data_IF_464803065241
#
_entry.id   IF_464803065241
#
_cell.length_a   1.000
_cell.length_b   1.000
_cell.length_c   1.000
_cell.angle_alpha   90.00
_cell.angle_beta   90.00
_cell.angle_gamma   90.00
#
_symmetry.space_group_name_H-M   'P 1'
#
loop_
_entity.id
_entity.type
_entity.pdbx_description
1 polymer ?
#
# COMPACT_ATOMS: atom_id res chain seq x y z
N UNK A 1 44.26 11.46 73.55
CA UNK A 1 43.54 10.79 73.04
C UNK A 1 42.38 11.55 71.88
N UNK A 2 42.20 10.13 71.11
CA UNK A 2 42.67 10.35 69.38
C UNK A 2 41.45 10.57 68.88
N UNK A 3 41.56 10.67 67.38
CA UNK A 3 41.65 9.71 66.45
C UNK A 3 41.78 10.55 64.57
N UNK A 4 42.69 9.91 64.12
CA UNK A 4 42.64 10.50 62.93
C UNK A 4 41.29 9.85 62.00
N UNK A 5 41.22 10.45 60.56
CA UNK A 5 40.74 9.53 59.55
C UNK A 5 41.17 10.73 58.16
N UNK A 6 42.05 10.16 57.64
CA UNK A 6 41.93 10.58 55.79
C UNK A 6 41.10 9.40 55.30
N UNK A 7 40.65 9.93 54.12
CA UNK A 7 39.70 8.70 53.28
C UNK A 7 38.81 9.75 52.81
N UNK A 8 38.88 9.50 50.58
CA UNK A 8 39.37 8.93 49.65
C UNK A 8 38.81 9.00 48.95
N UNK A 9 40.41 9.21 47.97
CA UNK A 9 39.69 9.56 46.31
C UNK A 9 38.35 8.36 46.37
N UNK A 10 37.57 8.47 45.55
CA UNK A 10 36.74 7.62 44.54
C UNK A 10 36.26 8.65 43.24
N UNK A 11 36.70 8.25 42.52
CA UNK A 11 36.35 8.38 40.93
C UNK A 11 35.16 7.83 40.80
N UNK A 12 34.03 7.81 40.35
CA UNK A 12 32.63 7.30 39.74
C UNK A 12 32.74 8.13 38.49
N UNK A 13 32.85 7.76 37.28
CA UNK A 13 32.48 8.06 35.86
C UNK A 13 31.28 7.61 36.19
N UNK A 14 30.26 8.83 35.84
CA UNK A 14 29.13 8.88 34.58
C UNK A 14 29.16 9.41 33.63
N UNK A 15 30.20 8.73 32.81
CA UNK A 15 29.77 8.68 31.82
C UNK A 15 28.58 8.27 31.10
N UNK A 16 27.54 9.09 30.73
CA UNK A 16 25.66 9.52 30.19
C UNK A 16 26.42 8.89 29.12
N UNK A 17 26.33 7.60 29.23
CA UNK A 17 26.51 6.69 27.37
C UNK A 17 24.86 7.42 27.74
N UNK A 18 24.64 9.02 26.63
CA UNK A 18 23.90 8.48 25.49
C UNK A 18 23.91 7.77 24.11
N UNK A 19 22.77 6.51 25.14
CA UNK A 19 22.65 5.24 23.70
C UNK A 19 21.73 6.31 23.11
N UNK A 20 22.14 7.03 22.02
CA UNK A 20 20.79 7.29 21.06
C UNK A 20 20.42 6.20 20.68
N UNK A 21 18.97 5.87 21.68
CA UNK A 21 17.98 5.09 21.06
C UNK A 21 17.63 5.51 19.78
N UNK A 22 18.60 4.97 18.93
CA UNK A 22 17.74 4.73 17.60
C UNK A 22 16.31 4.77 17.72
N UNK A 23 15.26 5.70 16.80
CA UNK A 23 14.15 4.76 16.84
C UNK A 23 13.89 3.82 16.27
N UNK A 24 13.56 3.05 17.17
CA UNK A 24 12.78 1.82 16.67
C UNK A 24 11.85 2.21 15.35
N UNK A 25 12.79 1.69 14.34
CA UNK A 25 11.92 2.02 13.26
C UNK A 25 10.90 0.77 13.42
N UNK A 26 9.19 1.52 13.20
CA UNK A 26 8.42 0.55 12.85
C UNK A 26 7.98 0.28 11.45
N UNK A 27 8.88 -0.07 10.75
CA UNK A 27 8.86 -0.31 9.15
C UNK A 27 10.41 -0.90 9.30
N UNK A 28 10.46 -2.30 8.57
CA UNK A 28 11.28 -2.64 7.48
C UNK A 28 12.30 -1.78 6.37
N UNK A 29 11.57 -1.61 5.89
CA UNK A 29 11.73 -1.09 4.72
C UNK A 29 11.54 0.90 5.29
N UNK A 30 12.62 1.44 4.78
CA UNK A 30 12.81 2.87 4.70
C UNK A 30 11.38 3.71 4.58
N UNK A 31 10.90 5.34 4.71
CA UNK A 31 9.89 5.78 4.34
C UNK A 31 10.36 6.75 3.30
N UNK A 32 9.80 7.06 2.47
CA UNK A 32 10.12 7.68 1.41
C UNK A 32 8.92 9.10 1.58
N UNK A 33 9.21 9.87 2.18
CA UNK A 33 8.03 11.31 2.40
C UNK A 33 7.54 10.57 3.26
N UNK A 34 7.40 9.69 4.03
CA UNK A 34 6.51 9.15 4.92
C UNK A 34 5.41 8.51 4.29
N UNK A 35 5.53 7.80 3.59
CA UNK A 35 4.78 6.58 2.58
C UNK A 35 6.01 5.13 2.77
N UNK A 36 5.55 3.89 3.26
CA UNK A 36 6.07 3.09 3.24
C UNK A 36 6.43 2.44 1.77
N UNK A 37 7.95 2.69 1.69
CA UNK A 37 8.34 2.01 0.38
C UNK A 37 8.19 0.69 0.41
N UNK A 38 6.80 -0.33 -0.55
CA UNK A 38 6.55 -1.56 0.23
C UNK A 38 7.33 -2.60 -0.08
N UNK A 39 8.51 -2.12 -1.11
CA UNK A 39 9.33 -3.01 -2.06
C UNK A 39 10.76 -2.66 -1.73
N UNK A 40 10.97 -1.62 -0.93
CA UNK A 40 12.12 -1.62 -0.75
C UNK A 40 13.26 -0.89 -1.90
N UNK A 41 12.62 -0.80 -3.16
CA UNK A 41 13.09 0.20 -4.21
C UNK A 41 13.47 1.68 -4.10
N UNK A 42 13.17 2.42 -3.34
CA UNK A 42 13.76 4.20 -2.90
C UNK A 42 12.31 4.53 -3.53
N UNK A 43 11.32 4.03 -4.50
CA UNK A 43 10.23 4.32 -5.37
C UNK A 43 9.02 4.45 -4.81
N UNK A 44 8.12 5.32 -4.73
CA UNK A 44 6.45 5.40 -3.99
C UNK A 44 5.76 4.93 -5.56
N UNK A 45 5.29 3.99 -6.06
CA UNK A 45 4.72 3.55 -6.98
C UNK A 45 3.00 3.09 -6.66
N UNK A 46 2.00 4.15 -7.52
CA UNK A 46 0.45 3.40 -7.09
C UNK A 46 0.00 3.30 -8.70
N UNK A 47 -0.70 2.09 -8.89
CA UNK A 47 -1.52 1.26 -9.46
C UNK A 47 -3.06 1.77 -8.82
N UNK A 48 -3.38 2.56 -10.34
CA UNK A 48 -5.49 2.44 -9.96
C UNK A 48 -6.16 2.07 -11.17
N UNK A 49 -7.05 0.90 -10.52
CA UNK A 49 -7.64 0.04 -11.56
C UNK A 49 -8.99 -0.10 -11.36
N UNK A 50 -10.07 -0.24 -12.13
CA UNK A 50 -11.30 -0.08 -11.97
C UNK A 50 -12.21 0.47 -13.36
N UNK A 51 -13.14 1.73 -12.58
CA UNK A 51 -14.02 1.85 -13.86
C UNK A 51 -13.95 3.42 -14.50
N UNK A 52 -14.97 3.55 -15.02
CA UNK A 52 -14.82 5.36 -15.23
C UNK A 52 -14.66 6.13 -14.22
N UNK A 53 -15.11 5.93 -12.95
CA UNK A 53 -14.52 6.99 -11.74
C UNK A 53 -13.31 6.88 -11.35
N UNK A 54 -11.76 6.23 -11.45
CA UNK A 54 -10.94 5.79 -11.82
C UNK A 54 -9.99 6.12 -12.95
N UNK A 55 -10.66 6.11 -14.10
CA UNK A 55 -10.35 6.31 -15.07
C UNK A 55 -10.78 8.20 -15.47
N UNK A 56 -11.42 8.60 -14.97
CA UNK A 56 -11.72 10.91 -14.54
C UNK A 56 -12.96 10.96 -14.98
N UNK A 57 -13.77 10.09 -15.38
CA UNK A 57 -15.04 10.80 -16.04
C UNK A 57 -15.45 11.75 -15.26
N UNK A 58 -16.11 12.74 -16.15
CA UNK A 58 -16.80 14.38 -15.08
C UNK A 58 -15.17 14.99 -14.89
N UNK A 59 -14.32 14.73 -14.80
CA UNK A 59 -13.30 15.52 -14.62
C UNK A 59 -13.04 16.65 -15.66
N UNK A 60 -13.35 17.80 -15.98
CA UNK A 60 -13.58 19.09 -16.87
C UNK A 60 -11.54 18.59 -17.37
N UNK A 61 -11.17 18.67 -16.47
CA UNK A 61 -9.31 18.67 -16.46
C UNK A 61 -8.92 17.43 -16.73
N UNK A 62 -9.51 15.99 -16.90
CA UNK A 62 -8.95 14.76 -17.20
C UNK A 62 -8.17 14.31 -16.21
N UNK A 63 -7.61 14.70 -15.49
CA UNK A 63 -6.68 14.21 -14.13
C UNK A 63 -7.37 13.21 -13.04
N UNK A 64 -8.92 13.24 -13.13
CA UNK A 64 -9.32 12.43 -12.06
C UNK A 64 -8.70 12.43 -10.39
N UNK A 65 -8.84 11.68 -9.62
CA UNK A 65 -7.94 11.36 -8.38
C UNK A 65 -7.01 10.84 -8.59
N UNK A 66 -6.34 10.09 -9.70
CA UNK A 66 -4.62 9.46 -9.58
C UNK A 66 -4.11 10.65 -9.99
N UNK A 67 -4.77 11.33 -11.30
CA UNK A 67 -3.97 12.47 -11.83
C UNK A 67 -3.79 13.60 -10.67
N UNK A 68 -4.45 14.08 -9.79
CA UNK A 68 -4.54 14.75 -8.93
C UNK A 68 -3.36 14.55 -7.49
N UNK A 69 -3.40 13.41 -7.69
CA UNK A 69 -2.53 12.59 -6.50
C UNK A 69 -0.69 12.78 -6.60
N UNK A 70 -0.74 12.10 -7.75
CA UNK A 70 0.65 12.78 -8.09
C UNK A 70 1.16 14.49 -8.35
N UNK A 71 0.67 15.32 -8.02
CA UNK A 71 0.57 16.45 -8.55
C UNK A 71 0.77 16.79 -7.16
N UNK A 72 0.62 16.32 -5.97
CA UNK A 72 0.38 16.17 -4.41
C UNK A 72 1.38 15.50 -3.47
N UNK A 73 1.94 14.60 -3.73
CA UNK A 73 2.69 14.10 -3.44
C UNK A 73 4.15 13.51 -4.62
N UNK A 74 5.25 14.34 -4.55
CA UNK A 74 6.31 14.45 -5.65
C UNK A 74 6.85 13.22 -6.12
N UNK A 75 7.23 12.48 -5.01
CA UNK A 75 7.75 11.16 -5.26
C UNK A 75 7.03 10.21 -5.61
N UNK A 76 5.52 10.26 -5.58
CA UNK A 76 4.62 9.25 -5.96
C UNK A 76 4.84 9.11 -7.64
N UNK A 77 5.29 7.95 -7.99
CA UNK A 77 4.09 7.86 -9.68
C UNK A 77 3.37 6.76 -9.32
N UNK A 78 2.49 7.01 -10.45
CA UNK A 78 1.21 6.26 -10.76
C UNK A 78 0.69 5.69 -12.09
N UNK A 79 0.11 4.75 -12.57
CA UNK A 79 -0.84 4.24 -13.43
C UNK A 79 -1.84 4.42 -12.93
N UNK A 80 -2.44 4.93 -13.91
CA UNK A 80 -4.35 4.74 -14.06
C UNK A 80 -4.87 3.81 -14.94
N UNK A 81 -4.99 2.26 -14.87
CA UNK A 81 -5.60 1.53 -15.81
C UNK A 81 -6.79 1.77 -15.85
N UNK A 82 -8.25 2.72 -15.54
CA UNK A 82 -9.18 2.44 -15.35
C UNK A 82 -10.26 2.88 -16.81
N UNK A 83 -11.20 1.79 -16.74
CA UNK A 83 -11.55 1.60 -18.06
C UNK A 83 -13.32 2.02 -17.78
N UNK A 84 -13.53 2.85 -18.31
CA UNK A 84 -14.78 3.28 -18.38
C UNK A 84 -16.19 1.84 -18.51
N UNK A 85 -16.90 2.26 -17.62
CA UNK A 85 -18.47 0.94 -17.89
C UNK A 85 -17.84 -0.55 -17.58
N UNK A 86 -16.63 -0.41 -16.99
CA UNK A 86 -16.14 -1.93 -16.36
C UNK A 86 -16.79 -2.74 -15.51
N UNK A 87 -17.21 -4.00 -15.29
CA UNK A 87 -17.34 -4.88 -13.82
C UNK A 87 -16.19 -5.68 -13.83
N UNK A 88 -16.63 -5.39 -12.31
CA UNK A 88 -15.49 -5.97 -11.48
C UNK A 88 -15.37 -7.74 -12.11
N UNK A 89 -15.81 -8.31 -12.71
CA UNK A 89 -16.32 -9.55 -13.29
C UNK A 89 -15.12 -9.31 -14.97
N UNK A 90 -15.71 -8.46 -15.58
CA UNK A 90 -14.78 -7.90 -16.61
C UNK A 90 -13.12 -7.60 -16.78
N UNK A 91 -13.25 -7.00 -15.67
CA UNK A 91 -11.70 -5.98 -15.43
C UNK A 91 -10.91 -7.28 -15.08
N UNK A 92 -11.18 -8.23 -14.38
CA UNK A 92 -10.61 -9.57 -13.67
C UNK A 92 -10.50 -10.46 -15.34
N UNK A 93 -11.29 -10.66 -16.29
CA UNK A 93 -10.98 -10.98 -17.59
C UNK A 93 -9.94 -10.92 -18.19
N UNK A 94 -9.95 -9.55 -18.09
CA UNK A 94 -9.34 -8.50 -18.69
C UNK A 94 -7.77 -8.86 -18.26
N UNK A 95 -8.14 -8.43 -16.75
CA UNK A 95 -6.33 -8.30 -16.58
C UNK A 95 -5.95 -9.80 -17.05
N UNK A 96 -6.59 -11.34 -16.67
CA UNK A 96 -6.30 -12.55 -16.78
C UNK A 96 -5.60 -12.90 -18.57
N UNK A 97 -6.33 -12.42 -19.48
CA UNK A 97 -6.30 -12.66 -20.73
C UNK A 97 -5.12 -11.82 -20.99
N UNK A 98 -4.66 -10.85 -20.27
CA UNK A 98 -3.40 -9.32 -20.80
C UNK A 98 -2.84 -9.96 -19.92
N UNK A 99 -2.02 -11.43 -18.81
CA UNK A 99 -1.06 -12.00 -18.47
C UNK A 99 0.08 -12.04 -20.01
N UNK A 100 1.37 -12.05 -19.18
CA UNK A 100 2.58 -12.42 -20.19
C UNK A 100 2.32 -13.79 -20.13
N UNK A 101 2.23 -14.53 -21.32
CA UNK A 101 1.98 -15.85 -21.89
C UNK A 101 3.37 -16.91 -21.88
N UNK A 102 4.00 -17.74 -21.34
CA UNK A 102 5.54 -18.24 -21.39
C UNK A 102 6.16 -18.27 -20.17
N UNK A 103 7.13 -18.99 -19.97
CA UNK A 103 8.31 -18.92 -19.24
C UNK A 103 8.77 -17.43 -19.20
N UNK A 104 8.05 -16.41 -18.32
CA UNK A 104 9.09 -15.20 -18.08
C UNK A 104 10.01 -15.47 -17.35
N UNK A 105 11.25 -15.81 -18.50
CA UNK A 105 12.29 -15.88 -17.81
C UNK A 105 13.50 -13.94 -18.11
N UNK A 106 12.70 -13.52 -17.53
CA UNK A 106 13.05 -11.79 -17.43
C UNK A 106 12.82 -10.98 -16.07
N UNK A 107 14.07 -10.50 -15.65
CA UNK A 107 13.69 -9.98 -13.90
C UNK A 107 12.10 -9.49 -13.65
N UNK A 108 11.33 -10.33 -12.45
CA UNK A 108 10.39 -10.13 -11.18
C UNK A 108 10.71 -8.52 -11.46
N UNK A 109 9.59 -7.69 -12.00
CA UNK A 109 8.87 -6.44 -11.57
C UNK A 109 9.29 -5.85 -10.16
N UNK A 110 9.65 -4.95 -10.03
CA UNK A 110 10.05 -4.54 -8.16
C UNK A 110 9.19 -3.02 -8.48
N UNK A 111 8.25 -3.10 -9.56
CA UNK A 111 7.52 -1.45 -9.77
C UNK A 111 6.70 -1.10 -8.78
N UNK A 112 6.24 -1.58 -8.16
CA UNK A 112 4.66 -1.42 -7.53
C UNK A 112 4.34 -1.80 -6.38
N UNK A 113 4.26 -0.79 -5.19
CA UNK A 113 4.45 -0.79 -3.95
C UNK A 113 2.56 -1.25 -3.89
N UNK A 114 1.39 -0.47 -3.95
CA UNK A 114 0.46 -0.58 -4.01
C UNK A 114 -0.85 -0.46 -5.38
N UNK A 115 -1.84 -1.20 -5.38
CA UNK A 115 -2.73 -1.58 -6.02
C UNK A 115 -4.28 -1.40 -5.74
N UNK A 116 -4.73 -0.10 -6.42
CA UNK A 116 -6.08 0.58 -5.58
C UNK A 116 -7.38 -0.01 -6.60
N UNK A 117 -8.30 -0.73 -6.10
CA UNK A 117 -9.59 -1.46 -6.82
C UNK A 117 -10.68 -0.28 -6.39
N UNK A 118 -11.28 0.01 -7.71
CA UNK A 118 -12.44 1.08 -6.94
C UNK A 118 -13.35 0.44 -8.62
N UNK A 119 -13.92 -0.13 -8.34
CA UNK A 119 -15.32 -0.82 -9.32
C UNK A 119 -16.38 -1.32 -8.55
N UNK A 120 -17.49 -1.49 -9.19
CA UNK A 120 -18.98 -2.22 -9.19
C UNK A 120 -19.85 -1.39 -9.61
N UNK A 121 -19.85 -0.33 -9.40
CA UNK A 121 -20.83 0.89 -10.08
C UNK A 121 -21.99 0.27 -10.89
N UNK A 122 -21.20 -0.14 -12.02
CA UNK A 122 -21.45 -1.17 -13.44
C UNK A 122 -22.40 -2.18 -13.30
N UNK A 123 -22.08 -2.71 -12.21
CA UNK A 123 -22.90 -3.76 -11.99
C UNK A 123 -24.40 -3.87 -11.90
N UNK A 124 -24.81 -2.91 -11.67
CA UNK A 124 -26.19 -2.40 -11.94
C UNK A 124 -26.93 -2.76 -13.13
N UNK A 125 -26.42 -2.51 -13.90
CA UNK A 125 -26.78 -2.51 -15.28
C UNK A 125 -26.92 -4.08 -16.09
N UNK A 126 -25.73 -4.92 -15.77
CA UNK A 126 -26.05 -6.36 -15.59
C UNK A 126 -27.35 -7.02 -14.86
N UNK A 127 -28.09 -6.27 -14.37
CA UNK A 127 -29.10 -6.94 -13.30
C UNK A 127 -28.36 -7.93 -11.77
N UNK A 128 -27.17 -7.45 -11.83
CA UNK A 128 -26.41 -8.34 -11.13
C UNK A 128 -27.03 -7.89 -9.54
N UNK A 129 -26.90 -9.11 -8.73
CA UNK A 129 -27.47 -8.77 -6.72
C UNK A 129 -26.14 -7.90 -6.87
N UNK A 130 -26.05 -7.10 -5.71
CA UNK A 130 -25.04 -6.70 -4.38
C UNK A 130 -24.18 -7.75 -3.96
N UNK A 131 -24.27 -8.96 -3.73
CA UNK A 131 -24.02 -9.80 -3.00
C UNK A 131 -23.14 -10.58 -3.92
N UNK A 132 -23.73 -11.14 -5.44
CA UNK A 132 -22.62 -11.02 -6.78
C UNK A 132 -21.85 -10.11 -6.99
N UNK A 133 -21.79 -8.76 -7.06
CA UNK A 133 -20.76 -7.55 -7.47
C UNK A 133 -20.18 -7.42 -6.23
N UNK A 134 -20.19 -7.57 -4.79
CA UNK A 134 -19.36 -7.75 -3.96
C UNK A 134 -18.15 -9.08 -4.09
N UNK A 135 -18.78 -10.73 -4.34
CA UNK A 135 -18.79 -11.36 -4.48
C UNK A 135 -17.29 -11.36 -5.70
N UNK A 136 -17.54 -10.46 -7.00
CA UNK A 136 -16.79 -10.49 -8.01
C UNK A 136 -15.81 -9.34 -7.53
N UNK A 137 -15.77 -8.29 -6.79
CA UNK A 137 -14.58 -7.39 -6.03
C UNK A 137 -13.60 -8.13 -5.53
N UNK A 138 -14.09 -9.22 -4.80
CA UNK A 138 -13.54 -10.39 -3.89
C UNK A 138 -12.07 -11.16 -4.29
N UNK A 139 -13.45 -11.44 -5.95
CA UNK A 139 -12.30 -12.76 -6.95
C UNK A 139 -11.23 -12.09 -7.47
N UNK A 140 -11.93 -10.81 -7.98
CA UNK A 140 -10.77 -9.77 -8.65
C UNK A 140 -9.97 -9.76 -7.67
N UNK A 141 -9.84 -8.97 -6.46
CA UNK A 141 -8.80 -8.35 -5.56
C UNK A 141 -7.90 -10.34 -5.66
N UNK A 142 -8.59 -11.11 -5.18
CA UNK A 142 -8.00 -12.38 -4.92
C UNK A 142 -6.89 -12.67 -6.24
N UNK A 143 -7.45 -12.78 -7.42
CA UNK A 143 -6.93 -12.73 -8.07
C UNK A 143 -5.69 -12.28 -8.56
N UNK A 144 -5.81 -10.17 -8.37
CA UNK A 144 -4.81 -9.49 -8.39
C UNK A 144 -3.57 -10.06 -7.49
N UNK A 145 -4.03 -10.18 -6.26
CA UNK A 145 -3.10 -10.63 -5.21
C UNK A 145 -2.09 -11.70 -5.96
N UNK A 146 -2.88 -12.97 -5.83
CA UNK A 146 -2.09 -13.68 -6.26
C UNK A 146 -1.00 -13.95 -7.68
N UNK A 147 -1.67 -13.62 -8.78
CA UNK A 147 -0.97 -13.20 -9.95
C UNK A 147 -0.19 -12.27 -9.90
N UNK A 148 0.00 -10.80 -8.99
CA UNK A 148 1.20 -10.11 -8.30
C UNK A 148 2.26 -10.72 -7.73
N UNK A 149 1.58 -11.66 -6.59
CA UNK A 149 2.40 -12.85 -5.86
C UNK A 149 3.74 -13.34 -6.70
N UNK A 150 3.12 -14.10 -8.10
CA UNK A 150 3.73 -14.66 -9.13
C UNK A 150 4.75 -13.47 -9.76
N UNK A 151 4.27 -12.64 -10.22
CA UNK A 151 5.08 -11.67 -10.89
C UNK A 151 6.19 -10.85 -10.62
N UNK A 152 5.57 -10.01 -8.91
CA UNK A 152 7.10 -9.48 -8.27
C UNK A 152 7.95 -10.07 -7.25
N UNK A 153 9.30 -9.50 -6.94
CA UNK A 153 9.84 -10.12 -6.16
C UNK A 153 8.65 -9.78 -4.67
N UNK A 154 8.45 -8.63 -4.37
CA UNK A 154 7.45 -8.27 -3.04
C UNK A 154 6.42 -8.29 -4.06
N UNK A 155 5.06 -8.62 -3.07
CA UNK A 155 3.94 -8.31 -4.50
C UNK A 155 3.40 -6.74 -3.72
N UNK A 156 2.25 -6.12 -4.31
CA UNK A 156 1.87 -5.07 -4.15
C UNK A 156 0.82 -4.89 -2.63
N UNK A 157 1.03 -4.24 -2.21
CA UNK A 157 -0.83 -4.29 -1.01
C UNK A 157 -2.03 -3.55 -1.99
N UNK A 158 -3.00 -4.72 -2.22
CA UNK A 158 -3.42 -4.76 -3.30
C UNK A 158 -5.65 -3.99 -1.92
N UNK A 159 -5.64 -2.99 -2.52
CA UNK A 159 -6.53 -2.01 -1.64
C UNK A 159 -7.36 -1.94 -2.24
N UNK A 160 -9.34 -2.23 -1.67
CA UNK A 160 -10.51 -2.07 -2.40
C UNK A 160 -10.94 -0.56 -1.71
N UNK A 161 -11.51 -0.17 -2.47
CA UNK A 161 -12.54 1.21 -1.79
C UNK A 161 -13.90 0.86 -2.02
N UNK A 162 -14.86 1.41 -0.55
CA UNK A 162 -15.95 1.39 -1.36
C UNK A 162 -16.54 2.38 -2.43
N UNK A 163 -17.43 2.07 -2.72
CA UNK A 163 -18.14 3.11 -4.24
C UNK A 163 -18.25 4.50 -3.64
N UNK A 164 -18.44 5.16 -4.29
CA UNK A 164 -18.99 7.06 -4.19
C UNK A 164 -20.35 7.18 -4.64
N UNK A 165 -21.00 8.19 -3.30
CA UNK A 165 -22.44 7.56 -3.90
C UNK A 165 -22.42 8.55 -5.04
N UNK A 166 -24.15 8.57 -5.68
CA UNK A 166 -24.39 9.02 -6.34
C UNK A 166 -25.56 9.59 -6.66
N UNK A 167 -26.16 10.89 -7.32
CA UNK A 167 -27.41 11.47 -7.47
C UNK A 167 -28.42 10.77 -8.66
N UNK A 168 -28.49 9.69 -8.49
CA UNK A 168 -29.30 8.75 -9.21
C UNK A 168 -30.24 7.98 -8.17
N UNK A 169 -31.58 8.02 -8.04
CA UNK A 169 -31.89 7.62 -6.95
C UNK A 169 -32.36 6.29 -6.86
N UNK A 170 -32.38 5.90 -8.45
CA UNK A 170 -33.16 4.35 -9.08
C UNK A 170 -31.22 3.43 -8.53
N UNK A 171 -30.19 4.07 -8.81
CA UNK A 171 -28.78 3.64 -8.32
C UNK A 171 -28.46 3.55 -6.94
N UNK A 172 -28.53 4.70 -6.40
CA UNK A 172 -27.79 4.51 -4.92
C UNK A 172 -28.42 3.68 -3.94
N UNK A 173 -29.60 3.16 -4.05
CA UNK A 173 -30.02 1.85 -3.04
C UNK A 173 -28.96 0.53 -3.85
N UNK A 174 -28.70 0.14 -4.76
CA UNK A 174 -27.54 -0.61 -5.05
C UNK A 174 -26.37 -0.42 -4.88
N UNK A 175 -26.33 1.04 -4.69
CA UNK A 175 -24.77 1.30 -4.36
C UNK A 175 -24.62 1.01 -2.71
N UNK A 176 -25.01 1.58 -1.90
CA UNK A 176 -25.48 1.81 -0.45
C UNK A 176 -25.65 -0.56 -0.08
N UNK A 177 -26.38 -0.87 -0.71
CA UNK A 177 -26.55 -2.38 -0.25
C UNK A 177 -24.93 -3.19 -0.85
N UNK A 178 -24.15 -2.95 -2.16
CA UNK A 178 -23.06 -3.45 -2.07
C UNK A 178 -21.64 -2.90 -1.21
N UNK A 179 -21.79 -1.83 -0.99
CA UNK A 179 -21.01 -0.33 0.33
C UNK A 179 -21.61 -1.32 1.93
N UNK A 180 -22.23 -1.85 1.77
CA UNK A 180 -22.70 -2.35 3.40
C UNK A 180 -22.30 -4.05 3.42
N UNK A 181 -22.05 -4.48 2.29
CA UNK A 181 -22.13 -5.75 2.18
C UNK A 181 -20.24 -6.09 1.75
N UNK A 182 -19.01 -5.39 1.71
CA UNK A 182 -18.10 -4.55 1.65
C UNK A 182 -17.86 -4.37 2.97
N UNK A 183 -18.36 -3.39 3.98
CA UNK A 183 -17.85 -2.99 5.22
C UNK A 183 -18.50 -4.52 6.08
N UNK A 184 -19.23 -5.05 5.93
CA UNK A 184 -19.67 -6.74 6.38
C UNK A 184 -18.51 -7.07 7.31
N UNK A 185 -17.85 -7.24 8.44
CA UNK A 185 -16.58 -7.98 9.17
C UNK A 185 -16.04 -9.16 8.51
N UNK A 186 -15.53 -9.00 7.19
CA UNK A 186 -14.76 -10.32 7.10
C UNK A 186 -12.91 -9.88 7.24
N UNK A 187 -12.18 -10.37 7.96
CA UNK A 187 -10.69 -10.25 7.86
C UNK A 187 -10.04 -9.81 6.20
N UNK A 188 -11.13 -10.46 5.81
CA UNK A 188 -10.40 -10.45 3.92
C UNK A 188 -9.86 -8.79 3.34
N UNK A 189 -10.93 -7.73 3.65
CA UNK A 189 -10.89 -6.67 3.36
C UNK A 189 -10.36 -5.67 4.15
N UNK A 190 -8.86 -5.57 4.48
CA UNK A 190 -7.85 -4.97 5.66
C UNK A 190 -8.12 -3.37 5.50
N UNK A 191 -7.87 -3.04 4.26
CA UNK A 191 -7.99 -1.70 4.14
C UNK A 191 -8.96 -0.74 3.08
N UNK A 192 -9.90 0.15 4.38
CA UNK A 192 -11.18 0.74 3.58
C UNK A 192 -11.07 2.33 3.34
N UNK A 193 -10.81 2.35 1.93
CA UNK A 193 -11.19 3.57 1.22
C UNK A 193 -12.71 3.72 1.17
N UNK A 194 -12.81 4.90 2.21
CA UNK A 194 -14.36 5.02 2.24
C UNK A 194 -15.00 6.50 1.95
N UNK A 195 -14.51 6.16 0.01
CA UNK A 195 -15.74 6.86 -0.84
C UNK A 195 -17.32 7.21 -0.37
N UNK A 196 -17.81 6.25 0.10
CA UNK A 196 -18.96 6.35 0.62
C UNK A 196 -19.22 7.15 1.67
N UNK A 197 -18.54 7.83 1.91
CA UNK A 197 -18.17 8.96 2.95
C UNK A 197 -18.18 10.19 2.89
N UNK A 198 -17.97 10.09 1.21
CA UNK A 198 -17.82 11.69 0.43
C UNK A 198 -19.48 12.38 0.41
N UNK A 199 -19.34 13.54 0.84
CA UNK A 199 -20.99 14.11 0.44
C UNK A 199 -21.40 14.10 -0.94
N UNK A 200 -22.72 13.91 -1.29
CA UNK A 200 -23.54 14.11 -2.66
C UNK A 200 -22.60 14.91 -3.90
N UNK A 201 -22.77 16.15 -3.26
CA UNK A 201 -21.82 17.51 -3.62
C UNK A 201 -20.84 17.37 -4.37
N UNK A 202 -20.00 16.05 -3.99
CA UNK A 202 -19.07 15.42 -5.23
C UNK A 202 -19.19 15.24 -6.83
N UNK A 203 -20.56 15.10 -6.71
CA UNK A 203 -21.20 14.24 -8.28
C UNK A 203 -21.50 15.34 -9.01
N UNK A 204 -20.94 15.95 -10.20
CA UNK A 204 -21.29 16.46 -11.50
C UNK A 204 -22.92 16.33 -12.03
N UNK A 205 -23.09 17.25 -13.13
CA UNK A 205 -24.44 17.05 -13.37
C UNK A 205 -25.20 16.01 -14.29
N UNK A 206 -24.11 14.72 -14.81
CA UNK A 206 -24.64 13.38 -15.10
C UNK A 206 -25.32 12.90 -14.08
N UNK A 207 -25.16 13.32 -12.64
CA UNK A 207 -25.56 12.55 -11.53
C UNK A 207 -25.14 11.39 -11.28
N UNK A 208 -23.59 11.05 -11.73
CA UNK A 208 -23.13 9.39 -11.52
C UNK A 208 -21.18 9.82 -11.21
N UNK A 209 -20.43 10.70 -12.05
CA UNK A 209 -18.90 11.08 -11.64
C UNK A 209 -18.88 12.28 -10.91
N UNK A 210 -17.85 12.36 -10.28
CA UNK A 210 -17.47 12.79 -9.34
C UNK A 210 -17.21 14.12 -10.37
N UNK A 211 -17.19 15.42 -10.37
CA UNK A 211 -16.58 16.69 -10.68
C UNK A 211 -14.99 17.41 -10.82
N UNK A 212 -14.40 18.33 -11.09
CA UNK A 212 -13.17 18.19 -10.70
C UNK A 212 -12.87 18.58 -9.18
N UNK A 213 -14.00 18.96 -8.65
CA UNK A 213 -13.92 19.49 -7.01
C UNK A 213 -14.18 18.30 -6.51
N UNK A 214 -15.09 16.76 -6.65
CA UNK A 214 -15.33 15.72 -5.86
C UNK A 214 -14.11 14.77 -6.11
N UNK A 215 -13.33 14.97 -7.23
CA UNK A 215 -12.15 13.91 -7.39
C UNK A 215 -11.11 14.72 -6.51
N UNK A 216 -10.92 16.32 -6.40
CA UNK A 216 -10.14 16.88 -5.46
C UNK A 216 -10.18 16.59 -4.01
N UNK A 217 -11.51 16.02 -3.58
CA UNK A 217 -12.09 15.71 -1.99
C UNK A 217 -11.49 14.12 -2.18
N UNK A 218 -11.83 13.29 -2.89
CA UNK A 218 -11.16 12.23 -3.87
C UNK A 218 -9.94 12.12 -3.38
N UNK A 219 -8.91 12.81 -4.12
CA UNK A 219 -7.20 12.97 -3.60
C UNK A 219 -6.85 13.18 -2.04
N UNK A 220 -8.00 14.72 -1.70
CA UNK A 220 -7.53 14.16 -0.41
C UNK A 220 -7.50 13.69 0.54
N UNK A 221 -8.93 12.59 0.71
CA UNK A 221 -8.92 11.46 1.43
C UNK A 221 -8.15 10.20 0.78
N UNK A 222 -8.04 10.04 -0.14
CA UNK A 222 -7.10 9.28 -0.25
C UNK A 222 -5.36 9.57 0.21
N UNK A 223 -5.25 10.80 0.22
CA UNK A 223 -3.46 11.28 0.58
C UNK A 223 -3.64 11.44 1.68
N UNK A 224 -4.43 11.35 2.49
CA UNK A 224 -4.68 10.78 4.41
C UNK A 224 -4.34 9.45 4.30
N UNK A 225 -4.73 8.76 4.02
CA UNK A 225 -4.64 7.01 3.59
C UNK A 225 -3.45 6.49 3.64
N UNK A 226 -3.19 7.06 2.30
CA UNK A 226 -1.71 7.01 1.94
C UNK A 226 -0.48 7.41 3.23
N UNK A 227 -0.27 8.03 3.84
CA UNK A 227 -0.07 9.00 4.90
C UNK A 227 -0.18 8.33 5.81
N UNK A 228 -1.37 7.77 6.32
CA UNK A 228 -1.49 7.50 7.71
C UNK A 228 -2.54 5.85 8.21
N UNK A 229 -2.73 5.46 6.93
CA UNK A 229 -3.26 4.16 6.89
C UNK A 229 -2.79 2.92 6.42
N UNK A 230 -2.35 3.50 5.40
CA UNK A 230 -1.52 2.13 4.45
C UNK A 230 0.10 1.50 5.01
N UNK A 231 0.69 2.20 5.79
CA UNK A 231 1.92 2.40 6.57
C UNK A 231 1.36 1.22 7.41
N UNK A 232 0.38 1.48 8.42
CA UNK A 232 0.01 0.80 9.57
C UNK A 232 -0.29 -0.69 8.92
N UNK A 233 -1.06 -0.76 7.99
CA UNK A 233 -1.56 -2.25 7.85
C UNK A 233 -0.05 -2.52 7.06
N UNK A 234 0.68 -2.12 6.16
CA UNK A 234 2.12 -2.96 5.37
C UNK A 234 2.94 -3.45 6.51
N UNK A 235 3.03 -2.52 7.51
CA UNK A 235 3.88 -3.09 9.26
C UNK A 235 3.44 -4.39 9.65
N UNK A 236 1.76 -4.78 8.92
CA UNK A 236 1.55 -5.43 10.34
C UNK A 236 0.66 -6.63 9.03
N UNK A 237 1.46 -6.83 8.16
CA UNK A 237 1.41 -7.81 6.54
C UNK A 237 2.83 -8.87 6.50
N UNK A 238 3.72 -7.98 6.66
CA UNK A 238 4.74 -8.97 6.81
C UNK A 238 5.67 -9.31 7.69
N UNK A 239 6.06 -9.90 7.99
CA UNK A 239 7.04 -10.68 9.37
C UNK A 239 8.85 -9.86 8.73
N UNK A 240 9.36 -9.83 10.16
CA UNK A 240 10.67 -9.77 10.12
C UNK A 240 11.04 -10.14 11.74
N UNK A 241 11.36 -11.16 11.19
CA UNK A 241 11.27 -12.16 12.17
C UNK A 241 12.28 -12.15 12.99
N UNK A 242 13.79 -11.63 13.13
CA UNK A 242 14.98 -11.23 13.58
C UNK A 242 14.99 -9.92 13.99
N UNK A 243 14.20 -8.63 13.36
CA UNK A 243 13.76 -7.22 14.01
C UNK A 243 14.70 -6.44 13.13
N UNK A 244 15.74 -6.78 12.66
CA UNK A 244 16.89 -6.50 11.60
C UNK A 244 16.48 -5.34 11.09
N UNK A 245 15.00 -5.30 10.70
CA UNK A 245 14.49 -4.27 9.22
C UNK A 245 14.73 -4.83 8.03
N UNK A 246 15.08 -5.37 7.67
CA UNK A 246 14.30 -6.24 6.51
C UNK A 246 13.58 -7.16 6.29
N UNK A 247 12.29 -7.53 5.63
CA UNK A 247 11.68 -7.88 5.66
C UNK A 247 11.93 -9.80 4.70
N UNK A 248 11.49 -10.53 5.96
CA UNK A 248 11.77 -11.70 5.36
C UNK A 248 11.82 -12.71 3.72
N UNK A 249 10.42 -11.69 3.58
CA UNK A 249 10.56 -12.19 2.11
C UNK A 249 11.41 -11.48 1.43
N UNK A 250 11.67 -10.15 1.65
CA UNK A 250 13.02 -9.44 0.81
C UNK A 250 14.38 -10.07 1.07
N UNK A 251 14.88 -10.84 2.44
CA UNK A 251 15.97 -11.14 2.84
C UNK A 251 15.99 -12.67 2.22
N UNK A 252 15.11 -13.48 1.87
CA UNK A 252 15.02 -14.78 1.52
C UNK A 252 14.86 -14.53 -0.38
N UNK A 253 13.78 -13.58 -0.92
CA UNK A 253 13.76 -13.40 -2.35
C UNK A 253 15.10 -12.26 -3.29
N UNK A 254 15.24 -11.57 -2.76
CA UNK A 254 16.93 -10.78 -3.17
C UNK A 254 18.00 -10.66 -2.07
N UNK A 255 18.04 -10.67 -1.13
CA UNK A 255 19.36 -10.40 -0.63
C UNK A 255 20.00 -11.91 -0.11
N UNK A 256 19.61 -13.17 0.15
CA UNK A 256 19.88 -14.27 0.07
C UNK A 256 20.15 -14.37 1.60
N UNK A 257 19.52 -13.56 2.91
CA UNK A 257 20.15 -14.05 4.09
C UNK A 257 19.51 -14.66 4.35
N UNK A 258 19.59 -14.74 6.23
CA UNK A 258 18.61 -15.83 6.95
C UNK A 258 17.54 -14.82 8.21
N UNK A 259 16.45 -14.77 7.53
CA UNK A 259 15.60 -14.12 8.32
C UNK A 259 15.65 -14.46 10.11
N UNK A 260 16.19 -15.22 10.10
CA UNK A 260 15.79 -15.84 11.94
C UNK A 260 17.78 -15.17 12.47
N UNK A 261 18.75 -14.07 11.68
CA UNK A 261 19.85 -13.90 11.88
C UNK A 261 19.87 -12.63 10.98
N UNK A 262 19.98 -11.72 12.54
CA UNK A 262 20.15 -9.94 12.38
C UNK A 262 21.01 -9.45 11.52
N UNK A 263 22.33 -10.62 11.42
CA UNK A 263 23.54 -10.07 10.70
C UNK A 263 23.96 -11.57 10.11
N UNK A 264 23.86 -12.01 9.03
CA UNK A 264 23.83 -13.24 8.71
C UNK A 264 25.35 -13.31 8.29
N UNK A 265 26.08 -13.24 8.06
CA UNK A 265 27.46 -13.21 7.51
C UNK A 265 28.87 -12.81 8.89
N UNK A 266 28.12 -12.67 10.04
CA UNK A 266 28.70 -12.27 11.37
C UNK A 266 29.67 -11.48 11.76
N UNK A 267 29.74 -10.09 10.41
CA UNK A 267 30.66 -9.49 10.68
C UNK A 267 30.34 -7.84 11.44
N UNK A 268 29.47 -7.70 12.60
CA UNK A 268 28.36 -7.35 13.20
C UNK A 268 27.79 -6.04 12.95
N UNK A 269 27.24 -5.76 11.85
CA UNK A 269 26.25 -5.29 11.15
C UNK A 269 24.93 -6.06 11.06
N UNK A 270 24.15 -5.34 10.97
CA UNK A 270 23.01 -6.07 10.83
C UNK A 270 22.68 -6.00 9.10
N UNK A 271 22.10 -6.76 8.83
CA UNK A 271 21.79 -6.96 7.36
C UNK A 271 20.98 -5.58 6.45
N UNK A 272 20.08 -5.65 7.39
CA UNK A 272 18.98 -4.17 7.45
C UNK A 272 20.01 -2.71 7.18
N UNK A 273 21.01 -2.73 8.18
CA UNK A 273 21.73 -1.35 8.44
C UNK A 273 22.34 -1.84 7.20
N UNK A 274 23.45 -2.37 6.49
CA UNK A 274 23.93 -3.33 5.82
C UNK A 274 23.45 -2.34 4.03
N UNK A 275 22.04 -3.05 4.10
CA UNK A 275 21.20 -2.65 2.47
C UNK A 275 20.92 -1.05 2.62
N UNK A 276 20.61 -0.76 4.02
CA UNK A 276 19.67 0.36 3.94
C UNK A 276 20.68 1.66 4.22
N UNK A 277 21.75 1.63 5.01
CA UNK A 277 22.58 2.46 5.28
C UNK A 277 23.73 3.01 4.99
N UNK A 278 24.16 1.38 4.93
CA UNK A 278 25.86 1.42 4.17
C UNK A 278 26.00 0.94 3.09
N UNK A 279 25.23 0.66 2.47
CA UNK A 279 24.70 -0.06 0.93
C UNK A 279 25.87 -1.23 0.66
N UNK A 280 26.11 -1.74 1.66
CA UNK A 280 27.18 -3.08 1.77
C UNK A 280 26.12 -4.23 1.03
N UNK A 281 27.46 -5.81 0.60
CA UNK A 281 26.57 -6.47 0.75
C UNK A 281 26.56 -7.25 1.69
N UNK A 282 25.20 -7.81 2.22
CA UNK A 282 25.08 -8.74 3.84
C UNK A 282 25.82 -10.03 4.10
N UNK A 283 25.85 -10.30 2.75
CA UNK A 283 26.71 -11.77 3.11
C UNK A 283 28.16 -11.79 2.55
N UNK A 284 28.54 -10.52 3.18
CA UNK A 284 30.05 -9.92 2.92
C UNK A 284 30.64 -9.61 3.93
N UNK A 285 31.28 -10.44 5.11
CA UNK A 285 32.00 -9.64 5.95
C UNK A 285 33.03 -8.74 5.68
N UNK A 286 33.24 -8.04 4.63
CA UNK A 286 34.05 -7.18 4.74
C UNK A 286 33.67 -5.46 4.85
N UNK A 287 32.55 -5.36 4.82
CA UNK A 287 31.84 -4.31 4.40
C UNK A 287 32.06 -3.07 5.11
#
# INVERSE_FOLDING_TARGET
MPHRAKRSVRLSLLAFLFVLALPIRLFACPLIDGIVDFNCDGKIRIAFTGDSIVKGVGDEKGLGYPGRLSKKISTLTFENIGVAGITARLLRRLFLKNLPKGNVTTQKSTDLDYMLIEVGTNSYWDDEPASLTVRDIKRLKKTLEEKLAEMFTVAPLVIVSTLPPVRRDYQQPFIDSVNSLLLKKKKSLRVKVRLDKLPLDIISDDNLHPDGKGYARITKLLKKKIYHAFPKTAATLRSDEDGDNLYDELELAKFGTDPTLADTDGDTISDGDEVFIFSTDPLSAES
#
